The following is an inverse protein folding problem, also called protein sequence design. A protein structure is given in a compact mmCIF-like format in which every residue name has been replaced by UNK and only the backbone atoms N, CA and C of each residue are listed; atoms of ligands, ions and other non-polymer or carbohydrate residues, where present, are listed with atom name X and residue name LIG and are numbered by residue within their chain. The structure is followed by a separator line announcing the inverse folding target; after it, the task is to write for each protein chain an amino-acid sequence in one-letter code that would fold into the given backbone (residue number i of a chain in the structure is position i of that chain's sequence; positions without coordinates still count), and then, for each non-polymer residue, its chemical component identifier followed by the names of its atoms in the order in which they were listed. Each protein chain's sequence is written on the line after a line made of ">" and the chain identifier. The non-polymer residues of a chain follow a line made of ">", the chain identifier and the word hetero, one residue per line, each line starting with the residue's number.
data_IF_971050426869
#
_entry.id   IF_971050426869
#
_cell.length_a   1.000
_cell.length_b   1.000
_cell.length_c   1.000
_cell.angle_alpha   90.00
_cell.angle_beta   90.00
_cell.angle_gamma   90.00
#
_symmetry.space_group_name_H-M   'P 1'
#
loop_
_entity.id
_entity.type
_entity.pdbx_description
1 polymer ?
#
# COMPACT_ATOMS: atom_id res chain seq x y z
N UNK A 1 15.64 -29.81 -10.88
CA UNK A 1 16.55 -29.98 -12.02
C UNK A 1 17.29 -28.17 -11.47
N UNK A 2 18.87 -28.48 -11.76
CA UNK A 2 19.15 -27.57 -11.63
C UNK A 2 19.33 -26.34 -13.16
N UNK A 3 19.10 -24.92 -12.85
CA UNK A 3 19.12 -24.01 -14.22
C UNK A 3 20.37 -23.81 -14.54
N UNK A 4 20.82 -24.13 -16.03
CA UNK A 4 22.00 -23.47 -16.53
C UNK A 4 21.42 -22.27 -16.90
N UNK A 5 22.37 -21.15 -16.18
CA UNK A 5 22.04 -19.40 -16.67
C UNK A 5 23.24 -19.44 -17.30
N UNK A 6 23.36 -18.55 -19.14
CA UNK A 6 24.38 -18.50 -19.50
C UNK A 6 24.91 -17.10 -19.73
N UNK A 7 23.47 -15.86 -19.18
CA UNK A 7 23.52 -15.03 -19.43
C UNK A 7 23.03 -14.12 -18.40
N UNK A 8 22.87 -12.89 -18.70
CA UNK A 8 21.95 -11.69 -17.38
C UNK A 8 20.55 -11.92 -17.49
N UNK A 9 20.21 -12.06 -19.63
CA UNK A 9 18.54 -12.68 -19.71
C UNK A 9 18.25 -13.55 -19.37
N UNK A 10 18.80 -14.59 -18.94
CA UNK A 10 18.96 -16.00 -18.41
C UNK A 10 18.31 -15.89 -16.96
N UNK A 11 19.34 -15.44 -16.34
CA UNK A 11 19.37 -14.33 -14.72
C UNK A 11 18.03 -14.17 -14.42
N UNK A 12 17.52 -12.81 -15.36
CA UNK A 12 16.67 -12.54 -15.21
C UNK A 12 15.30 -13.29 -15.28
N UNK A 13 15.35 -13.47 -16.47
CA UNK A 13 14.04 -14.56 -16.59
C UNK A 13 14.03 -15.67 -15.17
N UNK A 14 15.09 -15.92 -15.00
CA UNK A 14 14.97 -17.45 -13.79
C UNK A 14 14.71 -16.80 -12.71
N UNK A 15 14.61 -15.16 -11.79
CA UNK A 15 14.67 -14.87 -10.70
C UNK A 15 13.48 -13.96 -11.01
N UNK A 16 12.84 -13.77 -12.47
CA UNK A 16 11.63 -13.20 -12.07
C UNK A 16 10.54 -13.74 -11.94
N UNK A 17 9.70 -15.01 -11.37
CA UNK A 17 8.66 -15.89 -11.08
C UNK A 17 8.64 -15.24 -9.70
N UNK A 18 9.86 -15.03 -8.81
CA UNK A 18 10.49 -15.09 -7.66
C UNK A 18 10.52 -13.63 -7.02
N UNK A 19 10.76 -12.83 -8.07
CA UNK A 19 10.37 -10.74 -7.74
C UNK A 19 9.12 -11.20 -7.87
N UNK A 20 8.53 -11.22 -8.63
CA UNK A 20 6.93 -11.40 -8.90
C UNK A 20 6.58 -11.58 -7.40
N UNK A 21 6.69 -12.56 -6.80
CA UNK A 21 5.73 -12.74 -5.34
C UNK A 21 6.05 -12.36 -4.67
N UNK A 22 7.76 -11.96 -4.67
CA UNK A 22 8.28 -11.29 -3.29
C UNK A 22 7.19 -9.77 -3.70
N UNK A 23 7.38 -9.33 -4.49
CA UNK A 23 6.43 -7.24 -4.55
C UNK A 23 5.25 -7.53 -4.44
N UNK A 24 4.30 -8.42 -4.50
CA UNK A 24 3.35 -8.92 -4.28
C UNK A 24 3.00 -8.83 -3.05
N UNK A 25 3.73 -10.07 -2.22
CA UNK A 25 3.76 -10.06 -0.54
C UNK A 25 3.74 -8.26 0.05
N UNK A 26 4.82 -7.72 -0.88
CA UNK A 26 5.57 -6.57 -0.58
C UNK A 26 4.05 -5.62 -0.44
N UNK A 27 3.29 -5.42 -1.70
CA UNK A 27 2.29 -4.51 -1.62
C UNK A 27 1.19 -5.27 -0.90
N UNK A 28 1.01 -6.33 -0.83
CA UNK A 28 -0.16 -7.04 0.55
C UNK A 28 -0.03 -6.43 1.70
N UNK A 29 1.29 -6.43 2.09
CA UNK A 29 1.48 -5.58 3.62
C UNK A 29 1.35 -3.96 3.55
N UNK A 30 1.55 -3.47 2.73
CA UNK A 30 1.18 -1.72 2.72
C UNK A 30 -0.15 -1.72 2.48
N UNK A 31 -0.84 -2.25 1.56
CA UNK A 31 -2.50 -2.52 1.22
C UNK A 31 -3.43 -3.37 2.57
N UNK A 32 -2.84 -3.63 3.58
CA UNK A 32 -3.18 -3.96 4.48
C UNK A 32 -3.52 -2.99 5.93
N UNK A 33 -1.78 -2.54 5.87
CA UNK A 33 -1.93 -1.00 6.96
C UNK A 33 -2.37 -0.33 5.96
N UNK A 34 -2.95 -0.11 4.86
CA UNK A 34 -3.57 1.19 4.28
C UNK A 34 -5.36 1.00 4.83
N UNK A 35 -5.27 -0.03 4.55
CA UNK A 35 -7.15 -0.54 5.12
C UNK A 35 -6.75 -0.28 6.78
N UNK A 36 -6.08 -0.62 7.42
CA UNK A 36 -5.99 -0.29 9.01
C UNK A 36 -6.17 0.65 9.60
N UNK A 37 -5.34 1.67 8.81
CA UNK A 37 -5.55 3.28 8.62
C UNK A 37 -6.30 3.65 8.31
N UNK A 38 -7.50 3.89 6.93
CA UNK A 38 -8.44 3.66 6.59
C UNK A 38 -9.32 3.31 7.77
N UNK A 39 -9.70 1.92 8.46
CA UNK A 39 -10.19 1.78 9.43
C UNK A 39 -10.76 2.37 10.65
N UNK A 40 -9.51 2.55 10.66
CA UNK A 40 -8.98 3.25 12.30
C UNK A 40 -9.79 5.12 11.90
N UNK A 41 -9.32 5.66 10.87
CA UNK A 41 -10.12 6.75 10.70
C UNK A 41 -11.75 7.04 10.75
N UNK A 42 -12.38 5.64 10.22
CA UNK A 42 -13.73 5.70 10.10
C UNK A 42 -14.16 5.04 11.67
N UNK A 43 -13.84 4.25 12.25
CA UNK A 43 -13.70 3.97 13.69
C UNK A 43 -13.53 4.73 15.13
N UNK A 44 -12.32 5.65 14.69
CA UNK A 44 -11.73 6.65 15.85
C UNK A 44 -12.39 8.11 16.32
N UNK A 45 -13.30 7.99 15.37
CA UNK A 45 -14.88 8.89 15.69
C UNK A 45 -15.96 9.05 14.29
N UNK A 46 -17.28 9.57 15.00
CA UNK A 46 -18.46 9.48 14.48
C UNK A 46 -18.91 10.73 14.26
N UNK A 47 -19.33 11.28 13.28
CA UNK A 47 -19.73 12.76 12.89
C UNK A 47 -21.08 12.77 13.43
N UNK A 48 -21.26 14.03 14.00
CA UNK A 48 -23.03 14.38 14.32
C UNK A 48 -23.65 15.08 13.00
N UNK A 49 -22.82 15.88 12.43
CA UNK A 49 -23.33 17.30 11.36
C UNK A 49 -23.50 16.47 10.05
N UNK A 50 -23.40 15.41 9.70
CA UNK A 50 -23.08 14.59 8.40
C UNK A 50 -23.49 13.26 8.58
N UNK A 51 -24.25 12.61 7.53
CA UNK A 51 -23.96 10.77 6.88
C UNK A 51 -22.49 10.90 6.35
N UNK A 52 -21.99 9.62 6.58
CA UNK A 52 -21.06 9.44 5.86
C UNK A 52 -21.31 8.27 4.61
N UNK A 53 -20.33 8.86 3.61
CA UNK A 53 -21.08 8.03 1.99
C UNK A 53 -20.17 6.11 2.18
N UNK A 54 -18.96 6.42 3.19
CA UNK A 54 -18.31 5.35 3.52
C UNK A 54 -17.39 4.86 1.96
N UNK A 55 -17.56 6.19 0.66
CA UNK A 55 -16.42 5.92 -0.46
C UNK A 55 -14.82 5.52 -0.04
N UNK A 56 -14.53 6.60 1.02
CA UNK A 56 -13.24 6.51 1.60
C UNK A 56 -12.44 5.03 1.82
N UNK A 57 -13.97 4.12 2.70
CA UNK A 57 -13.26 3.09 3.48
C UNK A 57 -13.32 2.27 2.65
N UNK A 58 -13.53 1.82 1.30
CA UNK A 58 -13.63 1.47 0.09
C UNK A 58 -12.85 1.63 -1.01
N UNK A 59 -11.50 3.02 -0.56
CA UNK A 59 -10.67 3.13 -1.40
C UNK A 59 -9.59 3.13 -1.86
N UNK A 60 -9.07 2.26 -1.05
CA UNK A 60 -7.69 1.36 -0.99
C UNK A 60 -8.21 0.41 -2.33
N UNK A 61 -6.77 0.65 -2.97
CA UNK A 61 -6.58 -0.67 -4.08
C UNK A 61 -5.02 -0.79 -4.37
N UNK A 62 -5.01 -2.47 -4.70
CA UNK A 62 -4.44 -2.66 -4.45
C UNK A 62 -3.70 -3.24 -6.18
N UNK A 63 -2.78 -3.12 -6.79
CA UNK A 63 -2.19 -3.48 -8.44
C UNK A 63 -1.54 -4.78 -8.02
N UNK A 64 -1.75 -5.87 -8.72
CA UNK A 64 -1.01 -7.21 -8.47
C UNK A 64 0.23 -6.90 -8.96
N UNK A 65 1.82 -7.77 -8.61
CA UNK A 65 2.78 -7.60 -9.21
C UNK A 65 2.93 -7.93 -10.78
N UNK A 66 3.93 -6.93 -11.33
CA UNK A 66 3.88 -7.31 -12.80
C UNK A 66 5.08 -7.21 -13.51
N UNK A 67 5.96 -7.72 -14.15
CA UNK A 67 7.22 -7.35 -14.81
C UNK A 67 7.03 -5.84 -15.43
N UNK A 68 8.61 -5.26 -14.66
CA UNK A 68 8.03 -4.03 -15.45
C UNK A 68 9.84 -3.45 -15.51
N UNK A 69 10.07 -2.84 -16.96
CA UNK A 69 11.47 -2.17 -17.25
C UNK A 69 12.52 -3.43 -16.63
N UNK A 70 12.47 -4.57 -16.93
CA UNK A 70 13.65 -5.57 -15.93
C UNK A 70 13.50 -5.89 -14.43
N UNK A 71 12.50 -5.33 -13.87
CA UNK A 71 12.45 -5.90 -12.20
C UNK A 71 10.74 -6.41 -12.54
N UNK A 72 9.99 -5.78 -11.43
CA UNK A 72 8.86 -6.04 -11.01
C UNK A 72 8.07 -4.83 -10.11
N UNK A 73 7.09 -4.87 -10.36
CA UNK A 73 6.40 -3.21 -10.28
C UNK A 73 4.79 -3.63 -9.79
N UNK A 74 4.38 -3.47 -8.69
CA UNK A 74 2.90 -3.29 -7.84
C UNK A 74 2.78 -2.05 -7.63
N UNK A 75 1.34 -1.60 -7.60
CA UNK A 75 1.25 -0.11 -6.68
C UNK A 75 -0.44 -0.58 -5.76
N UNK A 76 -0.33 -0.01 -4.45
CA UNK A 76 -0.81 0.55 -3.90
C UNK A 76 -0.78 2.19 -3.61
N UNK A 77 -2.33 2.33 -3.60
CA UNK A 77 -2.94 3.99 -4.03
C UNK A 77 -4.61 3.63 -3.14
N UNK A 78 -4.90 5.18 -2.66
CA UNK A 78 -5.90 5.46 -2.87
C UNK A 78 -6.82 6.07 -4.01
N UNK A 79 -7.72 5.12 -4.60
CA UNK A 79 -8.68 5.52 -5.85
C UNK A 79 -9.76 6.61 -5.68
N UNK A 80 -8.84 7.24 -5.36
CA UNK A 80 -9.51 9.17 -5.07
C UNK A 80 -10.83 9.00 -6.25
N UNK A 81 -10.71 9.35 -7.17
CA UNK A 81 -10.87 9.22 -8.48
C UNK A 81 -13.00 8.41 -8.44
N UNK A 82 -12.73 7.24 -7.88
CA UNK A 82 -14.02 6.89 -7.95
C UNK A 82 -15.09 7.20 -6.64
N UNK A 83 -14.32 7.97 -5.98
CA UNK A 83 -15.04 8.75 -4.59
C UNK A 83 -15.87 9.95 -5.25
N UNK A 84 -16.68 9.50 -6.35
CA UNK A 84 -17.35 10.65 -6.19
C UNK A 84 -18.72 10.54 -5.98
N UNK A 85 -19.20 10.57 -4.86
CA UNK A 85 -20.67 10.83 -4.17
C UNK A 85 -20.92 11.95 -2.95
N UNK A 86 -19.64 12.73 -3.13
CA UNK A 86 -19.09 13.27 -1.98
C UNK A 86 -20.16 14.70 -2.32
N UNK A 87 -20.91 15.30 -1.17
CA UNK A 87 -21.47 16.54 -0.79
C UNK A 87 -20.51 17.98 -0.91
N UNK A 88 -20.52 18.93 -1.88
CA UNK A 88 -19.16 19.93 -1.79
C UNK A 88 -18.02 19.71 -1.63
N UNK A 89 -17.51 18.24 -1.71
CA UNK A 89 -16.62 18.06 -1.44
C UNK A 89 -15.69 16.92 -2.90
N UNK A 90 -14.47 16.83 -3.32
CA UNK A 90 -14.23 15.94 -4.36
C UNK A 90 -13.23 14.59 -3.57
N UNK A 91 -13.46 13.74 -3.78
CA UNK A 91 -12.62 12.29 -3.54
C UNK A 91 -11.22 12.98 -3.06
N UNK A 92 -10.34 13.73 -3.93
CA UNK A 92 -9.51 13.64 -3.58
C UNK A 92 -8.81 15.15 -2.05
N UNK A 93 -9.48 15.69 -1.96
CA UNK A 93 -10.00 16.44 -0.91
C UNK A 93 -10.40 15.59 -0.20
N UNK A 94 -10.92 15.00 0.37
CA UNK A 94 -11.54 14.04 1.25
C UNK A 94 -10.25 13.14 1.49
N UNK A 95 -9.04 12.72 0.65
CA UNK A 95 -7.86 11.74 1.00
C UNK A 95 -6.93 12.68 1.50
N UNK A 96 -7.28 14.13 1.35
CA UNK A 96 -6.22 15.03 1.80
C UNK A 96 -6.42 15.64 2.97
N UNK A 97 -7.41 15.64 3.48
CA UNK A 97 -8.31 15.92 4.79
C UNK A 97 -7.75 14.45 5.56
N UNK A 98 -7.74 13.19 5.30
CA UNK A 98 -7.75 12.09 6.04
C UNK A 98 -6.34 12.33 6.75
N UNK A 99 -5.52 12.48 5.49
CA UNK A 99 -4.20 12.56 5.66
C UNK A 99 -3.26 13.85 6.39
N UNK A 100 -3.88 14.57 6.20
CA UNK A 100 -3.63 15.77 7.49
C UNK A 100 -4.43 16.01 8.51
N UNK A 101 -5.00 14.85 9.06
CA UNK A 101 -5.51 14.16 10.48
C UNK A 101 -7.24 14.90 10.53
N UNK A 102 -7.73 15.20 9.08
CA UNK A 102 -9.02 15.96 9.54
C UNK A 102 -9.98 15.10 9.16
N UNK A 103 -11.48 14.99 10.04
CA UNK A 103 -12.13 14.08 9.61
C UNK A 103 -13.24 15.22 9.25
N UNK A 104 -13.54 15.06 7.27
CA UNK A 104 -14.13 15.83 6.43
C UNK A 104 -13.58 17.43 6.37
N UNK A 105 -12.61 17.72 6.52
CA UNK A 105 -12.62 19.32 6.70
C UNK A 105 -12.60 19.27 8.73
N UNK A 106 -13.04 18.55 9.23
CA UNK A 106 -12.83 19.20 10.95
C UNK A 106 -11.76 18.54 11.64
N UNK A 107 -11.01 19.25 12.08
CA UNK A 107 -10.50 19.00 13.29
C UNK A 107 -11.11 18.27 14.67
N UNK A 108 -10.97 17.13 14.55
CA UNK A 108 -11.68 16.37 16.02
C UNK A 108 -10.21 16.01 16.84
N UNK A 109 -10.76 15.30 17.85
CA UNK A 109 -9.64 14.60 18.67
C UNK A 109 -8.80 13.33 18.22
N UNK A 110 -9.35 12.62 17.44
CA UNK A 110 -8.45 11.27 16.54
C UNK A 110 -8.28 12.41 15.33
N UNK A 111 -6.65 11.33 15.00
CA UNK A 111 -6.06 12.53 13.74
C UNK A 111 -5.23 11.41 13.32
N UNK A 112 -5.58 10.56 12.64
CA UNK A 112 -4.67 9.83 12.08
C UNK A 112 -4.21 9.93 10.93
N UNK A 113 -3.04 9.99 9.88
CA UNK A 113 -2.46 10.90 8.99
C UNK A 113 -2.29 9.20 8.16
N UNK A 114 -3.93 9.15 7.80
CA UNK A 114 -4.12 7.89 7.00
C UNK A 114 -2.79 7.22 5.81
N UNK A 115 -2.58 7.82 5.07
CA UNK A 115 -1.59 7.62 3.99
C UNK A 115 0.22 7.34 4.51
N UNK A 116 0.42 9.08 5.54
CA UNK A 116 1.37 8.92 5.83
C UNK A 116 1.99 8.12 7.01
N UNK A 117 1.12 7.79 7.75
CA UNK A 117 1.34 6.77 9.02
C UNK A 117 1.33 5.30 8.42
N UNK A 118 0.74 4.90 6.74
CA UNK A 118 0.84 3.80 6.28
C UNK A 118 2.33 3.90 5.65
N UNK A 119 2.87 5.07 5.62
CA UNK A 119 4.23 4.91 5.09
C UNK A 119 5.32 4.80 5.88
N UNK A 120 5.34 5.61 6.99
CA UNK A 120 6.35 5.07 8.01
C UNK A 120 5.89 4.07 9.08
N UNK A 121 4.56 3.25 8.84
CA UNK A 121 4.85 1.85 9.58
C UNK A 121 4.96 0.51 8.58
N UNK A 122 5.45 1.02 7.54
CA UNK A 122 5.79 0.44 6.22
C UNK A 122 7.08 0.44 5.63
N UNK A 123 7.56 1.21 5.24
CA UNK A 123 8.41 2.18 4.04
C UNK A 123 9.53 2.36 5.49
N UNK A 124 8.96 3.56 5.88
CA UNK A 124 10.50 4.23 6.74
C UNK A 124 10.87 3.66 7.69
N UNK A 125 10.05 2.36 8.17
CA UNK A 125 10.28 1.33 9.79
C UNK A 125 11.39 0.61 9.22
N UNK A 126 11.27 0.76 7.70
CA UNK A 126 12.30 -0.50 7.44
C UNK A 126 11.38 -2.23 7.74
N UNK A 127 10.37 -1.83 8.09
CA UNK A 127 9.81 -3.84 8.12
C UNK A 127 9.30 -4.05 6.67
N UNK A 128 9.06 -3.14 5.50
CA UNK A 128 9.48 -4.15 4.29
C UNK A 128 10.13 -4.43 3.64
N UNK A 129 11.22 -3.80 3.68
CA UNK A 129 12.56 -4.03 3.43
C UNK A 129 13.48 -5.57 4.02
N UNK A 130 13.20 -5.81 5.32
CA UNK A 130 13.01 -6.67 6.12
C UNK A 130 12.44 -8.31 5.72
N UNK A 131 11.21 -7.50 5.75
CA UNK A 131 10.06 -9.09 4.38
C UNK A 131 10.82 -9.16 3.24
N UNK A 132 11.12 -8.37 2.62
CA UNK A 132 11.88 -8.84 1.31
C UNK A 132 13.02 -9.49 0.98
N UNK A 133 13.98 -9.37 2.27
CA UNK A 133 15.23 -10.02 2.75
C UNK A 133 14.68 -10.99 3.05
N UNK A 134 14.06 -11.49 4.21
CA UNK A 134 13.39 -12.97 4.63
C UNK A 134 12.62 -13.56 3.52
N UNK A 135 12.02 -13.24 2.90
CA UNK A 135 11.04 -13.89 1.51
C UNK A 135 12.33 -14.52 0.66
N UNK A 136 13.32 -13.49 -0.03
CA UNK A 136 14.39 -13.94 -0.75
C UNK A 136 15.60 -15.14 -0.13
N UNK A 137 16.01 -15.08 1.08
CA UNK A 137 16.30 -15.89 2.05
C UNK A 137 15.12 -17.21 2.06
N UNK A 138 14.03 -17.27 2.19
CA UNK A 138 13.29 -18.15 2.15
C UNK A 138 13.25 -18.97 1.05
N UNK A 139 13.54 -18.61 -0.34
CA UNK A 139 13.79 -18.84 -1.53
C UNK A 139 15.09 -19.30 -1.68
N UNK A 140 15.94 -19.76 -1.18
CA UNK A 140 17.27 -19.87 -1.29
C UNK A 140 18.25 -18.80 -1.85
N UNK A 141 17.76 -17.74 -1.79
CA UNK A 141 18.96 -16.81 -2.59
C UNK A 141 19.62 -15.74 -0.71
N UNK A 142 20.93 -16.21 -0.70
CA UNK A 142 21.50 -15.50 -0.05
C UNK A 142 21.38 -13.84 0.11
N UNK A 143 21.12 -13.23 0.94
CA UNK A 143 21.24 -11.44 0.96
C UNK A 143 21.99 -11.60 2.11
N UNK A 144 23.11 -11.11 2.00
CA UNK A 144 23.87 -10.12 3.61
C UNK A 144 23.05 -8.78 3.79
N UNK A 145 23.27 -9.21 5.34
CA UNK A 145 22.88 -8.08 6.09
C UNK A 145 23.70 -7.09 6.59
#
# INVERSE_FOLDING_TARGET
>A
MAKHVRNMNELQKALQPTMIKMVDKLAQRVYETLNYFISDYYTGWTPESYRRTEAFLRSAVKVDAYPDKGGVKASVYIDYNSMDDYVNATGYQVAQWANSGLHGGLSVSHKPRVWDDTVDETINNGSLLQLAVQYLRSQGISVRS
#
